data_IF_955188634829
#
_entry.id   IF_955188634829
#
_cell.length_a   1.000
_cell.length_b   1.000
_cell.length_c   1.000
_cell.angle_alpha   90.00
_cell.angle_beta   90.00
_cell.angle_gamma   90.00
#
_symmetry.space_group_name_H-M   'P 1'
#
loop_
_entity.id
_entity.type
_entity.pdbx_description
1 polymer ?
#
# COMPACT_ATOMS: atom_id res chain seq x y z
N UNK A 1 0.19 -24.33 -13.72
CA UNK A 1 0.42 -24.99 -12.86
C UNK A 1 -0.61 -23.82 -11.54
N UNK A 2 -1.95 -23.84 -11.52
CA UNK A 2 -2.94 -22.92 -10.93
C UNK A 2 -2.54 -22.79 -9.46
N UNK A 3 -1.64 -21.94 -8.55
CA UNK A 3 -1.34 -22.33 -7.04
C UNK A 3 -2.65 -22.01 -6.77
N UNK A 4 -3.95 -21.52 -7.02
CA UNK A 4 -4.98 -21.25 -6.29
C UNK A 4 -6.13 -21.67 -7.63
N UNK A 5 -6.64 -22.51 -7.79
CA UNK A 5 -8.32 -22.60 -8.04
C UNK A 5 -9.19 -21.55 -7.91
N UNK A 6 -9.60 -21.00 -8.70
CA UNK A 6 -10.54 -19.53 -8.35
C UNK A 6 -11.86 -20.50 -8.04
N UNK A 7 -12.57 -21.30 -8.41
CA UNK A 7 -13.47 -22.27 -7.74
C UNK A 7 -13.54 -22.89 -6.44
N UNK A 8 -12.46 -23.17 -6.19
CA UNK A 8 -11.91 -23.71 -4.94
C UNK A 8 -11.78 -22.90 -3.74
N UNK A 9 -11.29 -21.40 -3.93
CA UNK A 9 -11.10 -20.53 -3.13
C UNK A 9 -11.64 -19.51 -3.32
N UNK A 10 -13.04 -19.09 -3.76
CA UNK A 10 -13.95 -17.81 -3.82
C UNK A 10 -14.16 -17.90 -2.58
N UNK A 11 -14.45 -18.81 -1.68
CA UNK A 11 -14.47 -18.42 -0.50
C UNK A 11 -14.01 -17.45 0.27
N UNK A 12 -12.60 -17.70 0.54
CA UNK A 12 -11.48 -17.08 0.75
C UNK A 12 -11.24 -15.54 0.54
N UNK A 13 -11.49 -15.63 -1.22
CA UNK A 13 -11.52 -14.09 -1.39
C UNK A 13 -12.74 -13.16 -0.85
N UNK A 14 -13.64 -13.72 -0.79
CA UNK A 14 -14.81 -13.36 -0.24
C UNK A 14 -14.81 -12.91 0.81
N UNK A 15 -14.67 -13.75 1.70
CA UNK A 15 -14.34 -13.84 3.32
C UNK A 15 -13.21 -12.30 3.05
N UNK A 16 -12.58 -12.15 2.93
CA UNK A 16 -11.11 -11.27 2.59
C UNK A 16 -11.77 -10.37 2.45
N UNK A 17 -12.69 -9.84 1.70
CA UNK A 17 -13.18 -8.63 1.02
C UNK A 17 -14.25 -8.14 1.94
N UNK A 18 -14.97 -9.38 2.29
CA UNK A 18 -15.89 -9.21 3.54
C UNK A 18 -15.17 -8.49 4.70
N UNK A 19 -14.37 -8.96 5.24
CA UNK A 19 -13.44 -8.80 6.30
C UNK A 19 -12.78 -7.20 6.22
N UNK A 20 -12.08 -6.90 4.96
CA UNK A 20 -11.84 -5.47 4.47
C UNK A 20 -13.14 -4.50 4.79
N UNK A 21 -14.60 -4.88 3.99
CA UNK A 21 -15.78 -3.94 4.70
C UNK A 21 -15.80 -3.56 5.57
N UNK A 22 -15.92 -4.99 5.96
CA UNK A 22 -16.31 -4.75 7.50
C UNK A 22 -15.29 -3.66 8.74
N UNK A 23 -13.86 -3.88 8.50
CA UNK A 23 -12.84 -2.94 8.98
C UNK A 23 -12.94 -1.70 8.64
N UNK A 24 -13.03 -1.34 7.25
CA UNK A 24 -13.31 -0.19 6.30
C UNK A 24 -14.69 0.62 7.43
N UNK A 25 -15.79 -0.14 7.49
CA UNK A 25 -17.04 0.51 8.20
C UNK A 25 -16.93 0.75 9.81
N UNK A 26 -16.41 0.11 9.86
CA UNK A 26 -15.98 -0.16 11.57
C UNK A 26 -15.07 1.62 11.82
N UNK A 27 -13.71 1.48 10.76
CA UNK A 27 -12.57 2.85 10.66
C UNK A 27 -13.75 3.66 10.59
N UNK A 28 -14.40 3.74 9.72
CA UNK A 28 -15.33 5.34 9.07
C UNK A 28 -16.60 5.06 9.96
N UNK A 29 -17.32 4.37 10.44
CA UNK A 29 -18.48 4.64 10.92
C UNK A 29 -18.36 4.52 13.07
N UNK A 30 -17.61 4.14 13.44
CA UNK A 30 -17.21 3.89 14.83
C UNK A 30 -16.65 4.85 15.05
N UNK A 31 -15.39 5.31 14.43
CA UNK A 31 -14.79 6.17 15.41
C UNK A 31 -14.58 7.76 15.51
N UNK A 32 -16.03 8.13 16.34
CA UNK A 32 -16.17 9.84 16.31
C UNK A 32 -14.86 10.05 16.88
N UNK A 33 -13.71 10.19 16.82
CA UNK A 33 -12.83 11.23 17.42
C UNK A 33 -12.22 12.39 16.80
N UNK A 34 -13.10 13.61 17.85
CA UNK A 34 -12.29 14.72 17.32
C UNK A 34 -10.78 15.20 17.14
N UNK A 35 -10.47 15.52 16.00
CA UNK A 35 -9.19 15.87 15.28
C UNK A 35 -8.76 17.08 16.71
N UNK A 36 -7.72 15.89 17.10
CA UNK A 36 -6.88 16.69 18.05
C UNK A 36 -5.92 17.22 16.49
N UNK A 37 -5.33 17.75 16.35
CA UNK A 37 -4.79 18.64 15.07
C UNK A 37 -3.43 18.09 15.44
N UNK A 38 -2.96 16.97 15.28
CA UNK A 38 -1.69 16.82 15.26
C UNK A 38 -1.10 17.64 14.49
N UNK A 39 0.20 18.70 15.43
CA UNK A 39 1.01 19.85 14.12
C UNK A 39 1.98 18.93 13.51
N UNK A 40 2.32 19.21 12.13
CA UNK A 40 2.75 18.52 11.16
C UNK A 40 4.57 18.34 11.94
N UNK A 41 5.04 18.86 12.74
CA UNK A 41 6.40 18.34 13.72
C UNK A 41 6.25 17.54 14.47
N UNK A 42 5.10 17.41 15.20
CA UNK A 42 4.34 15.86 15.60
C UNK A 42 3.97 14.80 14.77
N UNK A 43 3.54 14.84 13.48
CA UNK A 43 3.07 13.88 13.07
C UNK A 43 4.79 13.15 12.03
N UNK A 44 4.91 14.28 11.27
CA UNK A 44 6.35 13.77 11.20
C UNK A 44 7.47 13.77 12.24
N UNK A 45 7.10 13.39 13.39
CA UNK A 45 7.93 12.63 14.12
C UNK A 45 7.81 11.40 14.49
N UNK A 46 6.04 11.00 14.75
CA UNK A 46 5.03 9.69 14.81
C UNK A 46 5.82 8.92 13.38
N UNK A 47 6.09 9.77 12.51
CA UNK A 47 6.05 8.69 10.62
C UNK A 47 7.79 8.50 11.07
N UNK A 48 8.75 9.10 11.70
CA UNK A 48 9.75 9.10 12.04
C UNK A 48 10.16 7.72 12.76
N UNK A 49 9.33 7.68 13.95
CA UNK A 49 9.22 6.62 14.81
C UNK A 49 8.74 5.53 14.49
N UNK A 50 7.62 5.11 13.81
CA UNK A 50 7.31 3.99 13.11
C UNK A 50 7.98 3.78 11.89
N UNK A 51 8.43 4.43 11.12
CA UNK A 51 10.05 4.38 9.92
C UNK A 51 11.20 3.64 11.10
N UNK A 52 11.63 3.79 11.58
CA UNK A 52 12.83 3.68 12.74
C UNK A 52 12.45 2.35 13.65
N UNK A 53 11.48 1.86 13.85
CA UNK A 53 10.74 0.60 14.59
C UNK A 53 10.72 -0.16 13.24
N UNK A 54 10.20 -0.01 12.06
CA UNK A 54 10.10 -1.21 11.04
C UNK A 54 11.68 -1.34 10.45
N UNK A 55 12.47 -0.54 10.48
CA UNK A 55 13.99 -0.31 10.33
C UNK A 55 14.42 -1.43 11.21
N UNK A 56 14.50 -1.25 12.21
CA UNK A 56 14.96 -1.94 13.58
C UNK A 56 14.32 -3.71 13.85
N UNK A 57 12.70 -3.50 13.44
CA UNK A 57 12.40 -4.63 13.08
C UNK A 57 12.94 -5.36 11.83
N UNK A 58 12.96 -4.88 10.83
CA UNK A 58 13.53 -5.40 9.70
C UNK A 58 15.33 -6.02 9.69
N UNK A 59 15.98 -5.34 10.64
CA UNK A 59 17.26 -5.91 10.99
C UNK A 59 17.18 -6.78 12.42
N UNK A 60 16.62 -6.71 12.79
CA UNK A 60 16.36 -7.77 13.85
C UNK A 60 15.16 -9.09 13.36
N UNK A 61 15.01 -8.98 12.52
CA UNK A 61 14.50 -10.31 11.48
C UNK A 61 16.08 -10.41 10.94
N UNK A 62 16.56 -9.72 9.97
CA UNK A 62 17.79 -10.03 9.27
C UNK A 62 18.85 -10.93 10.68
N UNK A 63 18.92 -10.63 11.30
CA UNK A 63 20.13 -11.43 12.67
C UNK A 63 19.03 -12.48 12.94
N UNK A 64 18.20 -12.33 13.05
CA UNK A 64 17.15 -13.77 13.59
C UNK A 64 17.06 -14.88 12.63
N UNK A 65 17.33 -14.63 11.34
CA UNK A 65 17.37 -15.07 9.55
C UNK A 65 18.80 -15.82 9.90
N UNK A 66 19.27 -14.93 10.15
CA UNK A 66 21.17 -15.20 10.11
C UNK A 66 21.19 -16.41 11.18
N UNK A 67 20.67 -16.12 12.66
CA UNK A 67 20.84 -16.90 13.41
C UNK A 67 19.96 -18.68 13.18
N UNK A 68 18.92 -18.25 12.59
CA UNK A 68 18.07 -19.28 12.45
C UNK A 68 18.22 -20.41 11.10
N UNK A 69 18.68 -20.09 10.17
CA UNK A 69 18.46 -20.42 8.49
C UNK A 69 20.22 -21.45 8.84
N UNK A 70 20.79 -21.15 9.76
CA UNK A 70 22.24 -22.30 9.85
C UNK A 70 21.64 -23.07 10.90
N UNK A 71 20.48 -23.40 11.23
CA UNK A 71 20.31 -24.54 12.17
C UNK A 71 19.36 -25.29 11.78
N UNK A 72 18.93 -25.00 10.67
CA UNK A 72 17.78 -25.67 10.07
C UNK A 72 17.94 -26.73 9.15
N UNK A 73 18.17 -28.21 9.86
CA UNK A 73 18.25 -29.17 8.75
C UNK A 73 17.58 -29.27 7.05
N UNK A 74 16.80 -29.06 6.95
CA UNK A 74 15.53 -28.96 5.90
C UNK A 74 16.08 -28.00 4.69
N UNK A 75 16.78 -26.86 5.27
CA UNK A 75 17.20 -25.30 4.48
C UNK A 75 18.61 -26.42 4.14
N UNK A 76 19.37 -26.65 4.84
CA UNK A 76 21.13 -26.86 4.14
C UNK A 76 20.80 -27.97 3.11
N UNK A 77 19.66 -29.00 2.96
CA UNK A 77 19.85 -29.73 2.14
C UNK A 77 19.10 -29.21 0.98
N UNK A 78 18.85 -27.75 0.61
CA UNK A 78 18.64 -27.48 -0.57
C UNK A 78 19.89 -27.20 -1.47
N UNK A 79 19.66 -27.86 -2.46
CA UNK A 79 21.63 -27.56 -3.29
C UNK A 79 21.32 -26.04 -3.74
N UNK A 80 22.83 -25.31 -2.87
CA UNK A 80 22.82 -23.89 -3.28
C UNK A 80 22.23 -23.27 -1.96
N UNK A 81 21.63 -23.86 -1.45
CA UNK A 81 21.40 -22.28 -0.24
C UNK A 81 22.52 -21.69 0.31
N UNK A 82 22.52 -20.74 0.07
CA UNK A 82 24.09 -19.90 1.01
C UNK A 82 22.23 -19.44 2.31
N UNK A 83 23.18 -19.97 3.47
CA UNK A 83 21.82 -19.24 4.59
C UNK A 83 21.97 -17.41 4.70
N UNK A 84 23.46 -17.14 4.37
CA UNK A 84 23.17 -15.92 4.71
C UNK A 84 22.75 -14.74 3.20
N UNK A 85 22.80 -15.52 2.40
CA UNK A 85 22.17 -14.90 0.93
C UNK A 85 20.60 -14.82 1.57
N UNK A 86 20.25 -16.14 1.95
CA UNK A 86 18.79 -16.36 2.27
C UNK A 86 18.29 -15.18 3.00
N UNK A 87 19.19 -14.90 3.97
CA UNK A 87 18.34 -13.81 5.36
C UNK A 87 18.44 -12.74 4.93
N UNK A 88 19.61 -12.23 3.63
CA UNK A 88 19.69 -10.65 2.82
C UNK A 88 17.66 -10.36 2.10
N UNK A 89 17.88 -11.82 1.31
CA UNK A 89 16.68 -11.46 0.56
C UNK A 89 15.29 -11.58 1.33
N UNK A 90 15.27 -12.64 2.55
CA UNK A 90 13.76 -11.97 3.21
C UNK A 90 13.85 -10.64 4.29
N UNK A 91 14.89 -10.11 4.23
CA UNK A 91 14.61 -8.95 4.58
C UNK A 91 14.85 -7.62 3.61
N UNK A 92 15.39 -8.05 2.23
CA UNK A 92 14.63 -7.25 1.21
C UNK A 92 13.63 -7.24 1.13
N UNK A 93 12.92 -8.56 0.77
CA UNK A 93 11.28 -8.56 1.21
C UNK A 93 10.67 -7.83 1.70
N UNK A 94 10.85 -8.28 3.20
CA UNK A 94 10.22 -7.22 4.18
C UNK A 94 10.30 -5.85 3.99
N UNK A 95 11.79 -4.89 3.60
CA UNK A 95 11.72 -3.74 3.54
C UNK A 95 11.11 -3.54 2.12
N UNK A 96 11.25 -4.15 1.07
CA UNK A 96 10.37 -3.91 -0.04
C UNK A 96 8.71 -3.72 0.05
N UNK A 97 8.12 -4.58 0.62
CA UNK A 97 6.71 -4.26 1.14
C UNK A 97 6.50 -3.57 2.13
N UNK A 98 7.66 -3.00 3.07
CA UNK A 98 6.99 -1.82 3.65
C UNK A 98 7.29 -0.41 3.36
N UNK A 99 7.79 -0.28 1.98
CA UNK A 99 8.04 0.66 1.20
C UNK A 99 6.78 0.59 -0.22
N UNK A 100 6.39 -0.14 -0.32
CA UNK A 100 5.52 -0.60 -1.27
C UNK A 100 4.02 -0.09 -0.14
N UNK A 101 3.66 -0.82 0.42
CA UNK A 101 2.59 -0.08 1.25
C UNK A 101 2.58 0.93 1.92
N UNK A 102 3.91 1.69 2.11
CA UNK A 102 3.80 3.01 2.96
C UNK A 102 3.53 4.35 1.19
N UNK A 103 4.45 3.52 0.31
CA UNK A 103 4.17 4.57 -0.79
C UNK A 103 2.54 4.72 -1.27
N UNK A 104 1.73 3.35 -0.64
CA UNK A 104 0.32 3.33 -1.31
C UNK A 104 -0.71 4.02 -0.49
N UNK A 105 -0.49 4.06 0.82
CA UNK A 105 -0.64 4.63 1.60
C UNK A 105 -0.21 5.91 1.74
N UNK A 106 0.99 7.10 1.13
CA UNK A 106 0.88 8.54 0.99
C UNK A 106 0.14 9.12 -0.34
N UNK A 107 0.06 8.16 -1.28
CA UNK A 107 -0.32 8.46 -2.70
C UNK A 107 -1.98 8.48 -2.38
N UNK A 108 -2.39 7.74 -1.41
CA UNK A 108 -4.14 8.23 -1.17
C UNK A 108 -4.47 9.48 -0.78
N UNK A 109 -3.69 9.40 0.43
CA UNK A 109 -3.54 10.95 1.17
C UNK A 109 -3.30 12.52 0.22
N UNK A 110 -1.94 11.89 -0.29
CA UNK A 110 -2.07 13.26 -0.97
C UNK A 110 -3.18 13.67 -2.21
N UNK A 111 -3.73 12.54 -3.09
CA UNK A 111 -4.82 13.15 -3.84
C UNK A 111 -5.55 13.36 -2.58
N UNK A 112 -6.32 13.60 -1.62
CA UNK A 112 -7.20 13.92 -0.59
C UNK A 112 -6.87 15.22 -0.27
N UNK A 113 -5.58 15.46 -0.15
CA UNK A 113 -5.43 16.43 0.13
C UNK A 113 -5.16 18.05 -0.93
N UNK A 114 -4.52 17.08 -2.09
CA UNK A 114 -4.97 18.26 -3.26
C UNK A 114 -6.45 18.07 -3.70
N UNK A 115 -7.55 17.72 -3.52
CA UNK A 115 -8.75 17.45 -3.88
C UNK A 115 -9.46 18.99 -2.45
N UNK A 116 -9.11 18.72 -1.26
CA UNK A 116 -9.56 19.02 -0.26
C UNK A 116 -9.21 21.28 -0.75
N UNK A 117 -7.56 21.17 -0.87
CA UNK A 117 -6.88 22.49 -1.62
C UNK A 117 -7.81 22.90 -2.58
N UNK A 118 -7.99 22.21 -3.68
CA UNK A 118 -8.52 22.83 -4.70
C UNK A 118 -10.13 23.23 -4.50
N UNK A 119 -10.72 22.60 -3.83
CA UNK A 119 -12.22 23.23 -3.18
C UNK A 119 -12.08 23.94 -1.73
N UNK A 120 -11.29 23.93 -1.24
CA UNK A 120 -11.04 25.32 -0.23
C UNK A 120 -12.17 24.78 0.75
N UNK A 121 -12.06 23.15 1.03
CA UNK A 121 -13.12 22.57 1.87
C UNK A 121 -12.82 23.40 3.57
N UNK A 122 -14.16 23.76 4.06
CA UNK A 122 -13.58 23.77 5.67
C UNK A 122 -13.21 22.41 6.32
N UNK A 123 -12.76 22.25 7.27
CA UNK A 123 -12.35 20.84 7.81
C UNK A 123 -13.36 20.89 8.74
N UNK A 124 -14.77 21.11 8.78
CA UNK A 124 -16.20 20.78 9.46
C UNK A 124 -16.72 19.61 8.10
N UNK A 125 -16.28 19.77 7.10
CA UNK A 125 -16.97 18.83 5.56
C UNK A 125 -16.04 17.51 5.70
N UNK A 126 -14.49 17.88 5.55
CA UNK A 126 -13.58 16.98 5.13
C UNK A 126 -13.72 15.63 5.13
N UNK A 127 -14.23 15.38 6.85
CA UNK A 127 -14.40 14.05 6.98
C UNK A 127 -15.75 13.52 5.64
N UNK A 128 -17.40 13.79 5.90
CA UNK A 128 -17.96 13.69 4.81
C UNK A 128 -17.33 13.63 3.35
N UNK A 129 -16.69 14.22 3.03
CA UNK A 129 -16.16 13.78 2.13
C UNK A 129 -15.18 12.93 1.74
N UNK A 130 -14.21 12.90 2.54
CA UNK A 130 -13.44 11.84 2.42
C UNK A 130 -13.67 10.51 2.75
N UNK A 131 -15.15 10.41 3.05
CA UNK A 131 -16.01 9.09 3.74
C UNK A 131 -16.55 8.33 2.32
N UNK A 132 -17.21 9.62 1.15
CA UNK A 132 -17.32 9.33 -0.40
C UNK A 132 -16.50 8.96 -0.91
N UNK A 133 -15.35 10.03 -0.41
CA UNK A 133 -14.00 10.05 -1.63
C UNK A 133 -13.50 8.38 -1.63
N UNK A 134 -12.92 8.03 -0.51
CA UNK A 134 -12.62 6.52 0.25
C UNK A 134 -13.60 5.08 -0.72
N UNK A 135 -14.96 5.24 -0.26
CA UNK A 135 -16.21 4.61 -0.84
C UNK A 135 -15.70 4.68 -2.06
N UNK A 136 -15.79 6.02 -2.88
CA UNK A 136 -15.87 6.02 -4.37
C UNK A 136 -14.35 5.53 -5.22
N UNK A 137 -13.32 5.59 -4.30
CA UNK A 137 -12.14 5.42 -4.93
C UNK A 137 -11.83 3.78 -4.47
N UNK A 138 -12.06 3.56 -3.51
CA UNK A 138 -12.63 1.45 -3.50
C UNK A 138 -13.08 1.09 -4.50
N UNK A 139 -14.27 1.59 -5.02
CA UNK A 139 -15.17 1.36 -6.42
C UNK A 139 -14.56 1.36 -7.84
N UNK A 140 -13.80 2.54 -8.02
CA UNK A 140 -12.94 2.53 -9.14
C UNK A 140 -11.78 1.93 -9.01
N UNK A 141 -10.97 1.50 -8.20
CA UNK A 141 -9.97 0.44 -8.01
C UNK A 141 -10.34 -0.64 -8.18
N UNK A 142 -11.93 -1.31 -7.60
CA UNK A 142 -12.55 -2.44 -8.35
C UNK A 142 -12.70 -2.79 -9.35
N UNK A 143 -12.91 -1.86 -9.45
CA UNK A 143 -13.33 -1.57 -11.60
C UNK A 143 -12.19 -1.61 -12.41
N UNK A 144 -11.45 -0.76 -12.15
CA UNK A 144 -9.77 -0.41 -12.85
C UNK A 144 -8.93 -2.10 -12.74
N UNK A 145 -9.11 -2.93 -11.68
CA UNK A 145 -8.43 -4.14 -11.62
C UNK A 145 -9.01 -5.25 -12.67
N UNK A 146 -10.39 -5.05 -12.40
CA UNK A 146 -11.37 -5.79 -13.12
C UNK A 146 -11.02 -5.46 -14.57
N UNK A 147 -11.35 -4.30 -15.25
CA UNK A 147 -10.89 -4.18 -16.76
C UNK A 147 -9.60 -4.63 -16.54
N UNK A 148 -8.88 -3.39 -15.70
CA UNK A 148 -7.18 -4.21 -16.23
C UNK A 148 -6.46 -5.37 -16.11
N UNK A 149 -7.59 -6.29 -15.33
CA UNK A 149 -7.00 -7.72 -15.59
C UNK A 149 -7.59 -8.64 -17.16
N UNK A 150 -8.76 -7.87 -17.69
CA UNK A 150 -9.15 -8.76 -18.81
C UNK A 150 -8.21 -7.62 -20.05
N UNK A 151 -7.89 -6.52 -19.82
CA UNK A 151 -6.69 -5.95 -20.70
C UNK A 151 -5.19 -6.03 -20.68
N UNK A 152 -4.82 -6.12 -19.24
CA UNK A 152 -3.57 -7.25 -19.45
C UNK A 152 -3.33 -8.22 -20.29
N UNK A 153 -4.14 -8.97 -20.43
CA UNK A 153 -3.78 -10.07 -21.22
C UNK A 153 -3.29 -9.51 -23.09
N UNK A 154 -3.69 -8.76 -23.78
CA UNK A 154 -2.75 -7.68 -24.58
C UNK A 154 -1.64 -7.21 -23.95
N UNK A 155 -0.73 -7.58 -24.66
CA UNK A 155 0.80 -6.78 -23.96
C UNK A 155 1.08 -5.67 -24.92
N UNK A 156 0.06 -5.56 -25.78
CA UNK A 156 0.66 -4.12 -26.26
C UNK A 156 -0.19 -2.86 -25.26
N UNK A 157 -1.06 -3.00 -24.51
CA UNK A 157 -1.91 -2.67 -23.80
C UNK A 157 -1.22 -2.43 -22.30
N UNK A 158 -0.35 -3.40 -22.46
CA UNK A 158 0.97 -2.62 -21.12
C UNK A 158 1.64 -1.55 -21.24
N UNK A 159 1.95 -1.45 -22.66
CA UNK A 159 3.06 -0.46 -23.34
C UNK A 159 2.52 0.82 -23.26
N UNK A 160 1.25 0.72 -23.46
CA UNK A 160 0.47 2.39 -23.78
C UNK A 160 -0.07 2.38 -22.14
N UNK A 161 -0.53 1.89 -21.74
CA UNK A 161 -0.76 1.93 -20.44
C UNK A 161 0.18 2.68 -19.37
N UNK A 162 1.81 1.94 -19.33
CA UNK A 162 2.37 2.37 -18.59
C UNK A 162 3.14 3.84 -19.21
N UNK A 163 3.13 4.28 -20.76
CA UNK A 163 3.73 5.26 -21.47
C UNK A 163 3.00 6.49 -20.67
N UNK A 164 1.27 6.06 -20.77
CA UNK A 164 0.26 7.20 -20.14
C UNK A 164 0.51 7.22 -18.79
N UNK A 165 0.87 6.64 -17.99
CA UNK A 165 1.26 6.71 -16.59
C UNK A 165 2.07 7.48 -16.38
N UNK A 166 3.28 7.03 -17.44
CA UNK A 166 4.54 8.09 -17.59
C UNK A 166 4.20 9.74 -17.90
N UNK A 167 3.59 9.80 -18.74
CA UNK A 167 3.14 10.72 -19.34
C UNK A 167 2.11 11.70 -18.07
N UNK A 168 1.44 11.02 -17.61
CA UNK A 168 0.62 11.52 -16.08
C UNK A 168 1.67 12.43 -15.59
N UNK A 169 1.97 11.00 -14.74
CA UNK A 169 3.18 11.50 -13.57
C UNK A 169 4.13 12.76 -14.13
N UNK A 170 5.09 12.62 -15.58
CA UNK A 170 5.72 14.12 -15.53
C UNK A 170 4.97 15.33 -15.56
N UNK A 171 3.57 15.60 -16.09
CA UNK A 171 2.71 16.50 -16.25
C UNK A 171 2.24 16.78 -14.83
N UNK A 172 2.15 16.27 -13.64
CA UNK A 172 1.74 16.72 -12.32
C UNK A 172 3.41 16.77 -11.99
N UNK A 173 4.14 16.48 -11.99
CA UNK A 173 6.02 16.98 -11.43
C UNK A 173 6.41 18.39 -12.40
N UNK A 174 5.56 18.60 -13.68
CA UNK A 174 5.93 19.52 -14.58
C UNK A 174 5.03 21.00 -14.31
N UNK A 175 3.32 20.86 -13.38
CA UNK A 175 2.55 21.21 -13.76
C UNK A 175 2.89 22.74 -13.04
N UNK A 176 2.86 23.70 -13.85
CA UNK A 176 3.71 25.05 -12.71
C UNK A 176 2.52 24.70 -11.67
N UNK A 177 3.21 25.24 -10.36
CA UNK A 177 2.02 25.76 -9.01
C UNK A 177 1.16 26.92 -9.49
N UNK A 178 0.57 26.98 -9.81
CA UNK A 178 -0.53 27.59 -10.26
C UNK A 178 -0.62 28.67 -8.92
N UNK A 179 -0.46 29.43 -8.36
CA UNK A 179 -0.01 30.19 -7.55
C UNK A 179 -1.50 30.11 -6.81
N UNK A 180 -1.70 29.71 -5.55
CA UNK A 180 -2.64 30.41 -4.37
C UNK A 180 -2.69 31.68 -4.33
#
# INVERSE_FOLDING_TARGET
MTLFPFAQYWWFYVAFLAGVLVLLALDLGVFHREAHEVGFREAATWSAVWIGLALAFNYGLYQFALWKFPQDPTLLAVPGFDPAAAARETALEFLTGFIVEKSLSVDNIFVFVLIFNFFALPAKYQHRVLFFGILGALVFRAVFIVLGSKLLQFHWVVWVFGLFLIVSGLKIMFAPEKGI
#
